data_IF_093796792716
#
_entry.id   IF_093796792716
#
_cell.length_a   1.000
_cell.length_b   1.000
_cell.length_c   1.000
_cell.angle_alpha   90.00
_cell.angle_beta   90.00
_cell.angle_gamma   90.00
#
_symmetry.space_group_name_H-M   'P 1'
#
loop_
_entity.id
_entity.type
_entity.pdbx_description
1 polymer ?
#
# COMPACT_ATOMS: atom_id res chain seq x y z
N UNK A 1 -51.89 25.73 36.24
CA UNK A 1 -51.21 25.20 37.65
C UNK A 1 -51.15 24.02 37.84
N UNK A 2 -49.60 23.37 37.67
CA UNK A 2 -49.06 22.51 38.87
C UNK A 2 -48.21 22.07 38.73
N UNK A 3 -47.12 22.68 40.07
CA UNK A 3 -45.80 22.53 40.10
C UNK A 3 -45.51 20.77 40.17
N UNK A 4 -44.17 20.54 39.43
CA UNK A 4 -43.77 18.96 40.09
C UNK A 4 -42.37 19.59 40.38
N UNK A 5 -42.21 18.71 41.97
CA UNK A 5 -41.02 19.04 42.64
C UNK A 5 -39.87 18.20 42.51
N UNK A 6 -38.46 18.23 42.19
CA UNK A 6 -37.47 18.26 42.94
C UNK A 6 -36.50 16.64 43.63
N UNK A 7 -35.95 16.49 43.26
CA UNK A 7 -34.88 15.21 43.53
C UNK A 7 -35.06 14.37 44.77
N UNK A 8 -34.83 13.37 43.80
CA UNK A 8 -34.60 11.78 44.75
C UNK A 8 -32.98 11.19 43.99
N UNK A 9 -31.92 11.06 44.64
CA UNK A 9 -30.73 10.44 44.25
C UNK A 9 -30.73 8.73 44.84
N UNK A 10 -30.92 7.86 44.54
CA UNK A 10 -31.21 6.12 44.77
C UNK A 10 -29.46 5.65 43.69
N UNK A 11 -28.68 5.82 44.92
CA UNK A 11 -27.49 4.91 44.53
C UNK A 11 -27.60 3.71 44.15
N UNK A 12 -26.78 3.41 43.64
CA UNK A 12 -27.11 1.50 42.94
C UNK A 12 -25.73 0.83 43.10
N UNK A 13 -25.81 0.28 43.90
CA UNK A 13 -24.47 -0.82 44.53
C UNK A 13 -23.90 -1.38 43.20
N UNK A 14 -22.26 -1.99 42.71
CA UNK A 14 -22.43 -2.41 41.75
C UNK A 14 -22.24 -4.22 42.49
N UNK A 15 -22.72 -5.03 41.37
CA UNK A 15 -22.42 -6.66 42.02
C UNK A 15 -22.01 -7.23 40.28
N UNK A 16 -20.77 -7.08 40.24
CA UNK A 16 -20.39 -8.28 39.31
C UNK A 16 -20.66 -9.42 39.81
N UNK A 17 -21.82 -10.19 38.86
CA UNK A 17 -21.70 -11.85 39.22
C UNK A 17 -20.99 -12.35 37.79
N UNK A 18 -20.18 -13.16 38.16
CA UNK A 18 -19.21 -14.15 37.32
C UNK A 18 -19.87 -14.92 37.06
N UNK A 19 -20.49 -15.65 35.73
CA UNK A 19 -21.55 -16.38 35.50
C UNK A 19 -20.16 -17.44 34.60
N UNK A 20 -19.84 -18.61 35.24
CA UNK A 20 -19.16 -19.51 34.58
C UNK A 20 -20.49 -20.57 34.03
N UNK A 21 -20.66 -20.58 32.75
CA UNK A 21 -21.23 -21.90 32.04
C UNK A 21 -20.25 -22.43 31.01
N UNK A 22 -19.92 -23.67 31.38
CA UNK A 22 -19.32 -24.59 30.64
C UNK A 22 -20.25 -25.25 29.57
N UNK A 23 -20.29 -24.61 27.94
CA UNK A 23 -20.83 -25.66 27.36
C UNK A 23 -19.80 -25.85 25.61
N UNK A 24 -19.82 -26.81 25.32
CA UNK A 24 -19.63 -27.64 23.98
C UNK A 24 -18.61 -27.14 23.08
N UNK A 25 -17.00 -28.00 23.72
CA UNK A 25 -16.22 -28.08 22.60
C UNK A 25 -16.40 -28.00 20.97
N UNK A 26 -16.24 -26.44 20.82
CA UNK A 26 -16.11 -27.00 19.04
C UNK A 26 -14.67 -26.40 18.62
N UNK A 27 -14.08 -27.75 18.19
CA UNK A 27 -12.47 -28.06 18.05
C UNK A 27 -12.06 -26.59 17.50
N UNK A 28 -11.00 -26.24 17.76
CA UNK A 28 -9.85 -25.80 17.02
C UNK A 28 -9.63 -26.17 15.60
N UNK A 29 -10.68 -25.91 15.01
CA UNK A 29 -9.82 -26.17 13.80
C UNK A 29 -8.77 -25.42 13.67
N UNK A 30 -7.75 -25.46 13.83
CA UNK A 30 -6.48 -24.93 13.42
C UNK A 30 -6.76 -24.41 12.10
N UNK A 31 -7.11 -23.31 12.03
CA UNK A 31 -6.72 -22.52 10.24
C UNK A 31 -5.47 -22.13 10.98
N UNK A 32 -4.53 -23.04 10.45
CA UNK A 32 -2.68 -22.39 10.25
C UNK A 32 -2.87 -21.35 9.48
N UNK A 33 -3.24 -20.39 10.09
CA UNK A 33 -2.85 -19.12 8.89
C UNK A 33 -1.18 -19.12 9.05
N UNK A 34 -0.73 -20.16 8.11
CA UNK A 34 0.71 -20.16 7.98
C UNK A 34 1.01 -18.73 7.75
N UNK A 35 1.34 -17.76 8.43
CA UNK A 35 1.90 -16.78 8.04
C UNK A 35 3.39 -17.06 7.17
N UNK A 36 3.28 -17.64 5.38
CA UNK A 36 4.46 -17.83 5.23
C UNK A 36 5.24 -16.88 5.44
N UNK A 37 6.29 -16.34 6.03
CA UNK A 37 7.18 -15.73 6.26
C UNK A 37 8.20 -15.84 5.24
N UNK A 38 8.09 -15.10 4.30
CA UNK A 38 8.88 -15.55 3.15
C UNK A 38 10.25 -15.45 3.57
N UNK A 39 10.93 -16.78 3.49
CA UNK A 39 12.34 -16.79 3.93
C UNK A 39 12.94 -15.49 2.91
N UNK A 40 13.31 -14.30 3.53
CA UNK A 40 14.18 -13.26 2.75
C UNK A 40 15.39 -14.09 2.24
N UNK A 41 15.36 -14.74 1.47
CA UNK A 41 16.46 -15.23 0.66
C UNK A 41 17.69 -13.88 0.09
N UNK A 42 18.27 -13.61 0.58
CA UNK A 42 19.30 -12.58 -0.17
C UNK A 42 19.00 -11.12 0.54
N UNK A 43 18.75 -10.02 -0.68
CA UNK A 43 18.89 -8.57 -0.50
C UNK A 43 17.58 -7.72 0.59
N UNK A 44 16.74 -8.72 1.60
CA UNK A 44 15.76 -8.15 2.41
C UNK A 44 14.38 -7.83 1.25
N UNK A 45 14.50 -8.12 0.06
CA UNK A 45 13.11 -7.71 -0.98
C UNK A 45 12.59 -9.31 -0.89
N UNK A 46 11.04 -8.86 -1.03
CA UNK A 46 10.45 -9.83 -0.87
C UNK A 46 10.25 -11.32 -2.09
N UNK A 47 9.98 -12.23 -2.22
CA UNK A 47 10.27 -13.02 -3.01
C UNK A 47 8.73 -13.64 -3.34
N UNK A 48 8.57 -13.76 -4.70
CA UNK A 48 7.22 -14.26 -5.31
C UNK A 48 6.79 -13.40 -6.59
N UNK A 49 5.75 -13.17 -7.10
CA UNK A 49 4.91 -12.35 -8.20
C UNK A 49 4.92 -11.39 -7.40
N UNK A 50 5.97 -10.20 -8.10
CA UNK A 50 5.57 -9.00 -7.93
C UNK A 50 5.72 -7.89 -9.43
N UNK A 51 5.10 -6.65 -9.15
CA UNK A 51 5.68 -5.78 -10.75
C UNK A 51 7.38 -5.10 -10.34
N UNK A 52 8.40 -5.14 -11.14
CA UNK A 52 9.21 -4.66 -10.52
C UNK A 52 8.95 -3.21 -11.29
N UNK A 53 9.65 -2.01 -10.97
CA UNK A 53 9.41 -0.53 -11.18
C UNK A 53 11.53 -0.57 -11.28
N UNK A 54 11.93 0.04 -11.95
CA UNK A 54 13.02 0.48 -12.22
C UNK A 54 12.63 2.01 -12.47
N UNK A 55 13.74 2.67 -11.33
CA UNK A 55 13.71 4.30 -11.11
C UNK A 55 15.16 4.95 -11.61
N UNK A 56 15.22 5.19 -12.49
CA UNK A 56 16.78 5.51 -13.41
C UNK A 56 16.86 6.93 -13.04
N UNK A 57 17.69 7.73 -12.19
CA UNK A 57 18.59 9.01 -12.49
C UNK A 57 18.95 9.36 -13.87
N UNK A 58 18.75 10.44 -14.24
CA UNK A 58 19.40 10.70 -15.87
C UNK A 58 20.26 12.61 -15.25
N UNK A 59 21.64 12.43 -16.31
CA UNK A 59 22.20 13.69 -15.82
C UNK A 59 21.00 14.86 -16.97
N UNK A 60 20.96 14.28 -17.97
CA UNK A 60 19.88 14.91 -19.08
C UNK A 60 18.74 14.26 -18.94
N UNK A 61 17.52 15.81 -18.83
CA UNK A 61 16.52 15.69 -18.98
C UNK A 61 16.28 15.23 -20.60
N UNK A 62 15.01 14.62 -20.42
CA UNK A 62 14.53 14.07 -21.65
C UNK A 62 13.52 14.77 -22.44
N UNK A 63 13.47 15.02 -23.71
CA UNK A 63 12.14 15.48 -24.50
C UNK A 63 11.41 14.70 -24.88
N UNK A 64 11.87 14.05 -25.09
CA UNK A 64 10.78 12.74 -26.52
C UNK A 64 9.61 12.53 -25.04
N UNK A 65 8.51 12.03 -26.15
CA UNK A 65 6.98 11.40 -25.36
C UNK A 65 7.54 10.48 -25.31
N UNK A 66 7.40 10.10 -23.75
CA UNK A 66 7.66 8.09 -23.61
C UNK A 66 6.89 7.39 -23.08
N UNK A 67 5.27 7.89 -23.22
CA UNK A 67 3.99 7.38 -23.29
C UNK A 67 4.00 5.93 -23.79
N UNK A 68 3.06 4.56 -23.20
CA UNK A 68 2.76 3.55 -23.26
C UNK A 68 4.55 2.86 -23.65
N UNK A 69 5.28 2.89 -23.00
CA UNK A 69 6.44 2.28 -22.83
C UNK A 69 6.36 0.98 -22.10
N UNK A 70 6.85 -0.01 -22.11
CA UNK A 70 6.45 -1.46 -21.75
C UNK A 70 7.76 -1.60 -20.72
N UNK A 71 9.04 -0.82 -21.21
CA UNK A 71 9.79 -1.01 -20.30
C UNK A 71 10.37 -0.88 -18.81
N UNK A 72 9.14 -0.97 -18.26
CA UNK A 72 9.05 -0.93 -16.63
C UNK A 72 10.10 -0.07 -16.46
N UNK A 73 10.28 0.97 -16.65
CA UNK A 73 11.36 2.10 -16.25
C UNK A 73 10.46 3.51 -16.25
N UNK A 74 11.23 4.17 -14.75
CA UNK A 74 11.08 6.29 -15.28
C UNK A 74 12.29 6.41 -15.17
N UNK A 75 12.37 7.41 -16.11
CA UNK A 75 13.71 8.37 -15.79
C UNK A 75 13.58 9.62 -15.21
N UNK A 76 13.91 9.81 -14.13
CA UNK A 76 13.54 10.69 -12.75
C UNK A 76 15.15 11.86 -13.28
N UNK A 77 14.57 13.27 -12.72
CA UNK A 77 16.18 14.23 -12.79
C UNK A 77 17.00 13.33 -11.84
N UNK A 78 18.37 14.00 -11.98
CA UNK A 78 19.75 12.88 -11.24
C UNK A 78 19.18 14.00 -9.92
N UNK A 79 19.19 15.30 -9.86
CA UNK A 79 18.97 16.37 -8.73
C UNK A 79 17.81 16.50 -8.78
N UNK A 80 17.67 17.06 -7.25
CA UNK A 80 16.08 17.50 -7.24
C UNK A 80 14.73 16.80 -7.08
N UNK A 81 13.71 17.14 -7.40
CA UNK A 81 12.91 16.32 -6.87
C UNK A 81 12.12 16.01 -8.98
N UNK A 82 11.74 14.83 -8.59
CA UNK A 82 10.81 14.37 -9.86
C UNK A 82 9.21 14.10 -9.34
N UNK A 83 8.31 14.20 -9.69
CA UNK A 83 7.02 13.87 -9.53
C UNK A 83 6.70 12.36 -10.26
N UNK A 84 6.03 11.51 -9.86
CA UNK A 84 5.50 10.08 -10.06
C UNK A 84 3.89 10.30 -9.66
N UNK A 85 3.12 10.79 -10.57
CA UNK A 85 1.64 10.73 -10.65
C UNK A 85 1.54 9.22 -10.29
N UNK A 86 0.15 9.13 -9.61
CA UNK A 86 -0.44 7.66 -9.64
C UNK A 86 -1.85 7.93 -10.29
N UNK A 87 -2.10 6.90 -11.27
CA UNK A 87 -3.49 6.90 -12.21
C UNK A 87 -4.38 5.17 -11.28
N UNK A 88 -5.29 5.74 -11.25
CA UNK A 88 -6.26 4.17 -11.17
C UNK A 88 -6.25 3.14 -12.23
N UNK A 89 -5.96 2.06 -12.26
CA UNK A 89 -5.96 0.93 -13.38
C UNK A 89 -7.15 0.41 -13.76
N UNK A 90 -8.47 0.93 -12.84
CA UNK A 90 -9.79 0.27 -12.95
C UNK A 90 -10.17 1.03 -13.86
N UNK A 91 -9.58 2.19 -14.79
CA UNK A 91 -10.25 2.61 -16.03
C UNK A 91 -9.72 1.92 -17.20
N UNK A 92 -8.71 0.93 -17.24
CA UNK A 92 -8.10 0.32 -18.52
C UNK A 92 -8.04 -0.78 -18.40
N UNK A 93 -7.09 -1.78 -17.30
CA UNK A 93 -7.02 -2.85 -17.39
C UNK A 93 -6.80 -4.11 -15.69
N UNK A 94 -6.72 -3.49 -15.31
CA UNK A 94 -6.68 -3.84 -13.62
C UNK A 94 -4.99 -3.98 -13.57
N UNK A 95 -4.13 -3.77 -14.28
CA UNK A 95 -2.44 -4.03 -14.46
C UNK A 95 -1.98 -2.79 -13.81
N UNK A 96 -0.87 -3.28 -13.38
CA UNK A 96 0.68 -2.45 -13.00
C UNK A 96 0.89 -1.98 -14.52
N UNK A 97 1.34 -0.77 -14.83
CA UNK A 97 2.22 -0.03 -15.53
C UNK A 97 2.64 1.17 -15.92
N UNK A 98 3.30 1.39 -16.51
CA UNK A 98 4.03 2.74 -16.74
C UNK A 98 3.11 3.38 -17.90
N UNK A 99 2.26 4.60 -17.62
CA UNK A 99 1.40 5.38 -18.95
C UNK A 99 2.74 6.17 -19.43
N UNK A 100 3.37 7.04 -18.40
CA UNK A 100 4.71 7.99 -18.84
C UNK A 100 5.95 7.36 -18.09
N UNK A 101 7.15 7.35 -19.12
CA UNK A 101 8.29 7.25 -18.10
C UNK A 101 9.17 8.50 -18.30
N UNK A 102 8.38 9.84 -18.94
CA UNK A 102 9.52 10.95 -18.07
C UNK A 102 9.24 11.15 -17.31
N UNK A 103 10.15 11.39 -15.90
CA UNK A 103 9.74 12.11 -14.46
C UNK A 103 10.63 13.36 -15.23
N UNK A 104 11.26 13.54 -15.95
CA UNK A 104 12.14 14.86 -16.18
C UNK A 104 11.99 16.22 -16.87
N UNK A 105 10.71 16.04 -17.62
CA UNK A 105 9.74 17.07 -17.87
C UNK A 105 8.98 17.36 -16.35
N UNK A 106 8.17 18.29 -16.92
CA UNK A 106 7.48 19.37 -16.14
C UNK A 106 6.01 18.93 -15.46
N UNK A 107 5.93 17.79 -15.89
CA UNK A 107 4.39 16.93 -15.95
C UNK A 107 4.83 16.17 -14.95
N UNK A 108 5.95 15.49 -15.37
CA UNK A 108 6.38 14.54 -14.63
C UNK A 108 5.85 12.88 -14.87
N UNK A 109 6.27 11.90 -14.20
CA UNK A 109 6.12 10.55 -14.64
C UNK A 109 4.78 9.87 -14.09
N UNK A 110 3.98 9.56 -15.03
CA UNK A 110 2.50 8.69 -14.67
C UNK A 110 2.95 6.83 -14.54
N UNK A 111 2.49 6.28 -13.17
CA UNK A 111 2.23 5.12 -13.00
C UNK A 111 0.68 4.71 -13.09
N UNK A 112 0.67 3.67 -13.34
CA UNK A 112 -1.38 2.79 -13.06
C UNK A 112 -0.86 1.85 -11.91
N UNK A 113 -1.69 2.02 -11.08
CA UNK A 113 -1.84 0.77 -10.15
C UNK A 113 -3.26 0.19 -9.89
N UNK A 114 -3.28 -0.95 -10.02
CA UNK A 114 -4.77 -1.45 -10.05
C UNK A 114 -5.54 -1.17 -8.95
N UNK A 115 -7.01 -1.41 -8.54
CA UNK A 115 -7.29 -1.37 -7.28
C UNK A 115 -6.80 -1.59 -6.81
N UNK A 116 -6.84 -1.35 -4.94
CA UNK A 116 -5.70 -1.51 -3.77
C UNK A 116 -7.39 -2.28 -2.95
N UNK A 117 -8.80 -2.26 -3.51
CA UNK A 117 -9.61 -2.45 -2.70
C UNK A 117 -10.52 -3.24 -3.87
N UNK A 118 -10.50 -4.70 -4.38
CA UNK A 118 -11.33 -5.66 -5.05
C UNK A 118 -12.39 -5.81 -4.64
N UNK A 119 -12.55 -6.04 -3.72
CA UNK A 119 -13.72 -6.27 -2.84
C UNK A 119 -15.03 -5.41 -2.35
N UNK A 120 -14.46 -3.97 -2.30
CA UNK A 120 -14.91 -2.81 -1.71
C UNK A 120 -15.07 -3.14 -0.09
N UNK A 121 -14.43 -3.63 0.28
CA UNK A 121 -14.64 -3.32 1.78
C UNK A 121 -13.61 -2.38 2.71
N UNK A 122 -13.12 -1.04 1.82
CA UNK A 122 -12.87 -0.20 2.33
C UNK A 122 -11.37 -0.39 3.28
N UNK A 123 -10.83 -1.06 2.58
CA UNK A 123 -9.19 -1.53 3.09
C UNK A 123 -8.41 -1.43 1.57
N UNK A 124 -7.71 -0.76 1.67
CA UNK A 124 -6.19 -0.11 0.51
C UNK A 124 -5.26 -0.39 0.46
N UNK A 125 -4.62 -1.94 0.40
CA UNK A 125 -3.26 -1.97 0.89
C UNK A 125 -2.15 -2.64 -0.47
N UNK A 126 -1.27 -1.60 -0.27
CA UNK A 126 0.01 -2.23 -1.30
C UNK A 126 1.34 -2.06 -0.59
N UNK A 127 2.17 -3.18 -0.76
CA UNK A 127 3.52 -3.34 -0.32
C UNK A 127 4.68 -2.64 -1.25
N UNK A 128 5.18 -1.61 -0.70
CA UNK A 128 6.26 -1.07 -1.89
C UNK A 128 7.54 -1.42 -1.18
N UNK A 129 8.65 -1.80 -2.36
CA UNK A 129 10.08 -2.43 -1.47
C UNK A 129 10.80 -1.74 -2.55
N UNK A 130 11.63 -1.30 -1.67
CA UNK A 130 12.79 0.05 -2.87
C UNK A 130 14.04 -1.07 -2.22
N UNK A 131 15.22 -0.73 -3.75
CA UNK A 131 16.60 -0.96 -3.35
C UNK A 131 17.54 -0.13 -4.21
N UNK A 132 18.46 0.55 -3.71
CA UNK A 132 19.24 1.22 -4.38
C UNK A 132 20.19 0.27 -5.07
N UNK A 133 20.22 0.74 -6.55
CA UNK A 133 21.02 -0.42 -7.38
C UNK A 133 22.34 0.94 -8.08
N UNK A 134 23.16 0.53 -8.10
CA UNK A 134 24.70 1.57 -8.45
C UNK A 134 24.77 3.00 -7.44
N UNK A 135 26.24 2.97 -7.77
CA UNK A 135 26.88 4.22 -7.22
C UNK A 135 26.12 5.94 -7.77
N UNK A 136 25.58 7.16 -7.04
CA UNK A 136 25.76 8.06 -7.27
C UNK A 136 27.35 8.15 -8.42
N UNK A 137 26.90 8.73 -9.59
CA UNK A 137 27.53 9.24 -10.52
C UNK A 137 28.23 8.14 -11.40
N UNK A 138 28.17 6.90 -11.49
CA UNK A 138 28.37 5.37 -12.06
C UNK A 138 29.43 4.64 -11.80
N UNK A 139 30.19 4.66 -10.60
CA UNK A 139 31.23 3.65 -10.08
C UNK A 139 30.98 2.69 -10.32
N UNK A 140 31.65 1.81 -11.54
CA UNK A 140 31.80 0.12 -11.26
C UNK A 140 31.68 -0.46 -9.57
#
# INVERSE_FOLDING_TARGET
MKKVTLFSLLAIPALFAMSCSEDQDLAPTASMKTSSKALATGNGAPSGAHYTLNIIGVPKGKTAPMDGNSGHRILVTLEGNTKLNLQNADLTDGTFRVLDANGTDGNGALFQLPSPDLVNDGITSYSVYARALGKPGGGR
#
